data_IF_406940179243
#
_entry.id   IF_406940179243
#
_cell.length_a   1.000
_cell.length_b   1.000
_cell.length_c   1.000
_cell.angle_alpha   90.00
_cell.angle_beta   90.00
_cell.angle_gamma   90.00
#
_symmetry.space_group_name_H-M   'P 1'
#
loop_
_entity.id
_entity.type
_entity.pdbx_description
1 polymer ?
#
# COMPACT_ATOMS: atom_id res chain seq x y z
N UNK A 1 1.81 66.48 -23.24
CA UNK A 1 2.30 65.30 -22.12
C UNK A 1 0.87 64.61 -22.09
N UNK A 2 0.85 63.25 -23.10
CA UNK A 2 -0.09 62.30 -22.42
C UNK A 2 0.41 60.80 -22.17
N UNK A 3 -0.06 61.29 -20.77
CA UNK A 3 0.32 59.64 -20.05
C UNK A 3 0.01 58.77 -20.06
N UNK A 4 0.55 58.10 -20.61
CA UNK A 4 -0.08 56.48 -21.06
C UNK A 4 0.43 55.60 -19.35
N UNK A 5 -0.73 55.79 -19.02
CA UNK A 5 -1.04 54.70 -17.34
C UNK A 5 -0.96 53.05 -17.54
N UNK A 6 0.17 52.37 -17.88
CA UNK A 6 0.26 51.26 -17.93
C UNK A 6 -0.47 50.27 -16.88
N UNK A 7 -1.53 49.99 -17.26
CA UNK A 7 -2.02 48.83 -15.88
C UNK A 7 -1.54 47.63 -15.62
N UNK A 8 -0.98 47.18 -14.63
CA UNK A 8 -0.09 45.95 -14.42
C UNK A 8 -1.26 45.19 -14.09
N UNK A 9 -1.33 43.65 -15.05
CA UNK A 9 -2.04 42.87 -14.87
C UNK A 9 -0.99 42.36 -13.47
N UNK A 10 -1.58 42.29 -12.43
CA UNK A 10 -0.89 40.95 -11.72
C UNK A 10 -1.22 39.53 -11.88
N UNK A 11 -0.68 38.75 -12.59
CA UNK A 11 -1.29 37.71 -12.36
C UNK A 11 -0.97 37.15 -10.71
N UNK A 12 -2.16 36.53 -10.10
CA UNK A 12 -1.72 36.50 -8.90
C UNK A 12 -1.53 34.48 -9.11
N UNK A 13 -0.37 34.36 -9.03
CA UNK A 13 0.12 33.12 -8.67
C UNK A 13 -0.89 32.48 -7.80
N UNK A 14 -1.81 31.68 -8.05
CA UNK A 14 -2.41 30.67 -6.85
C UNK A 14 -0.95 29.69 -6.59
N UNK A 15 -0.46 30.02 -5.52
CA UNK A 15 0.51 28.68 -4.89
C UNK A 15 0.09 27.65 -4.71
N UNK A 16 -0.01 26.96 -5.35
CA UNK A 16 -0.95 25.66 -5.06
C UNK A 16 0.29 24.81 -3.65
N UNK A 17 -0.90 24.89 -2.10
CA UNK A 17 -0.20 24.34 -1.42
C UNK A 17 0.53 23.04 -1.51
N UNK A 18 1.35 22.73 -1.61
CA UNK A 18 1.96 21.49 -1.69
C UNK A 18 1.91 21.50 -0.05
N UNK A 19 0.85 20.07 0.01
CA UNK A 19 0.98 19.78 1.83
C UNK A 19 2.11 19.17 1.89
N UNK A 20 2.55 20.43 2.73
CA UNK A 20 3.79 19.68 3.48
C UNK A 20 3.80 19.03 4.69
N UNK A 21 4.41 18.37 5.60
CA UNK A 21 4.53 17.85 6.81
C UNK A 21 5.58 18.93 7.81
N UNK A 22 4.63 18.99 8.91
CA UNK A 22 5.21 20.11 9.87
C UNK A 22 6.03 18.98 10.73
N UNK A 23 7.56 19.73 11.11
CA UNK A 23 8.85 18.96 12.20
C UNK A 23 8.63 18.95 13.24
N UNK A 24 8.63 18.08 13.84
CA UNK A 24 8.43 17.87 15.61
C UNK A 24 9.32 18.47 16.30
N UNK A 25 10.56 19.15 16.05
CA UNK A 25 11.68 19.49 16.79
C UNK A 25 12.89 20.54 16.29
N UNK A 26 13.23 21.30 17.11
CA UNK A 26 14.38 21.80 16.24
C UNK A 26 15.57 20.88 16.28
N UNK A 27 16.43 21.01 14.82
CA UNK A 27 17.91 20.28 14.86
C UNK A 27 17.42 19.13 14.16
N UNK A 28 15.98 18.61 13.80
CA UNK A 28 15.99 17.41 13.30
C UNK A 28 17.11 17.16 12.22
N UNK A 29 17.92 15.75 11.96
CA UNK A 29 18.55 15.42 10.47
C UNK A 29 18.23 14.84 9.62
N UNK A 30 18.28 15.58 8.71
CA UNK A 30 18.13 14.80 7.15
C UNK A 30 19.36 14.11 6.82
N UNK A 31 19.33 12.64 6.54
CA UNK A 31 20.75 12.07 6.36
C UNK A 31 20.69 11.77 4.92
N UNK A 32 21.77 10.70 4.42
CA UNK A 32 21.81 10.28 2.77
C UNK A 32 21.57 8.52 2.81
N UNK A 33 20.93 8.53 4.30
CA UNK A 33 20.00 7.14 4.08
C UNK A 33 19.13 6.85 5.00
N UNK A 34 18.06 5.89 5.32
CA UNK A 34 17.24 5.67 6.46
C UNK A 34 18.02 5.37 6.96
N UNK A 35 19.16 5.55 8.09
CA UNK A 35 19.35 5.08 9.60
C UNK A 35 20.69 6.38 10.44
N UNK A 36 20.83 6.66 11.34
CA UNK A 36 21.59 7.80 12.09
C UNK A 36 22.90 7.38 11.93
N UNK A 37 23.32 6.12 10.99
CA UNK A 37 25.10 5.73 11.04
C UNK A 37 24.92 6.57 9.47
N UNK A 38 24.03 7.26 8.86
CA UNK A 38 24.27 7.83 6.87
C UNK A 38 24.73 9.41 7.67
N UNK A 39 25.96 10.05 7.32
CA UNK A 39 26.20 11.35 6.86
C UNK A 39 24.68 12.20 6.93
N UNK A 40 24.56 13.23 7.81
CA UNK A 40 23.58 14.29 7.71
C UNK A 40 24.42 15.38 6.48
N UNK A 41 23.07 15.41 6.09
CA UNK A 41 22.63 16.49 4.59
C UNK A 41 22.30 17.79 4.64
N UNK A 42 21.34 17.87 5.51
CA UNK A 42 21.01 19.14 6.13
C UNK A 42 20.40 18.81 7.52
N UNK A 43 20.07 20.15 7.99
CA UNK A 43 19.23 19.87 9.31
C UNK A 43 17.55 20.97 8.96
N UNK A 44 16.75 20.01 10.02
CA UNK A 44 15.38 21.30 9.97
C UNK A 44 15.19 21.77 11.08
N UNK A 45 14.58 22.78 11.46
CA UNK A 45 13.48 23.23 12.49
C UNK A 45 12.28 22.70 12.92
N UNK A 46 11.72 23.77 13.95
CA UNK A 46 10.35 23.16 14.12
C UNK A 46 9.57 23.96 13.03
N UNK A 47 10.26 25.08 12.52
CA UNK A 47 9.37 25.84 12.05
C UNK A 47 9.33 25.22 10.20
N UNK A 48 10.08 24.56 9.71
CA UNK A 48 9.99 23.92 8.59
C UNK A 48 9.06 22.81 8.19
N UNK A 49 8.77 23.13 6.92
CA UNK A 49 7.64 21.98 6.49
C UNK A 49 8.14 21.20 5.63
N UNK A 50 7.71 19.63 5.59
CA UNK A 50 8.80 18.95 4.41
C UNK A 50 8.00 18.60 3.69
N UNK A 51 8.32 18.62 2.15
CA UNK A 51 7.58 17.55 1.19
C UNK A 51 8.14 15.87 0.95
N UNK A 52 6.98 15.21 1.09
CA UNK A 52 8.36 13.72 0.96
C UNK A 52 7.83 13.67 -0.75
N UNK A 53 8.57 12.74 -0.73
CA UNK A 53 9.11 12.21 -2.09
C UNK A 53 8.59 10.75 -1.91
N UNK A 54 8.95 10.00 -1.01
CA UNK A 54 8.63 8.73 -0.84
C UNK A 54 8.75 8.45 0.56
N UNK A 55 8.78 7.23 0.93
CA UNK A 55 9.05 6.92 1.96
C UNK A 55 9.74 5.28 2.25
N UNK A 56 10.40 4.85 3.33
CA UNK A 56 11.12 3.48 3.30
C UNK A 56 11.07 2.89 4.52
N UNK A 57 11.48 1.65 4.44
CA UNK A 57 11.81 1.30 6.42
C UNK A 57 13.39 1.52 6.43
N UNK A 58 13.80 1.62 7.38
CA UNK A 58 15.06 1.73 8.02
C UNK A 58 15.44 1.77 9.41
N UNK A 59 16.59 2.35 10.29
CA UNK A 59 16.42 2.47 11.66
C UNK A 59 15.61 2.73 12.14
N UNK A 60 15.14 1.48 13.38
CA UNK A 60 14.11 1.78 14.26
C UNK A 60 14.74 3.38 15.43
N UNK A 61 13.82 4.41 15.13
CA UNK A 61 14.14 5.66 15.98
C UNK A 61 12.45 6.07 17.29
N UNK A 62 12.82 5.40 18.24
CA UNK A 62 12.00 5.69 19.08
C UNK A 62 10.64 4.78 18.82
N UNK A 63 10.80 3.70 18.60
CA UNK A 63 9.42 2.77 18.27
C UNK A 63 9.17 2.97 16.45
N UNK A 64 9.78 3.56 15.70
CA UNK A 64 9.18 4.14 14.50
C UNK A 64 10.51 3.49 13.44
N UNK A 65 10.02 2.58 12.65
CA UNK A 65 10.83 2.07 11.63
C UNK A 65 10.67 2.72 10.07
N UNK A 66 9.73 3.76 9.66
CA UNK A 66 9.41 4.82 8.40
C UNK A 66 10.38 5.99 8.60
N UNK A 67 10.87 5.96 7.52
CA UNK A 67 11.44 7.24 6.65
C UNK A 67 11.68 7.41 5.86
N UNK A 68 10.71 9.36 6.00
CA UNK A 68 10.71 9.94 4.69
C UNK A 68 12.11 10.46 4.10
N UNK A 69 12.14 10.13 2.57
CA UNK A 69 12.75 11.14 1.72
C UNK A 69 12.21 12.28 1.23
N UNK A 70 12.68 13.33 1.77
CA UNK A 70 12.03 14.44 1.42
C UNK A 70 12.58 15.00 0.04
N UNK A 71 12.05 15.85 -0.72
CA UNK A 71 11.81 16.69 -2.22
C UNK A 71 13.41 17.27 -1.99
N UNK A 72 13.76 17.30 -1.19
CA UNK A 72 15.42 17.37 -0.58
C UNK A 72 16.03 16.64 -0.96
N UNK A 73 15.97 15.49 -1.16
CA UNK A 73 16.71 14.40 -1.50
C UNK A 73 17.26 13.53 -0.59
N UNK A 74 17.25 13.68 0.86
CA UNK A 74 17.78 13.16 2.12
C UNK A 74 16.59 12.69 3.09
N UNK A 75 16.94 11.93 3.82
CA UNK A 75 15.88 10.98 4.99
C UNK A 75 15.92 11.33 6.11
N UNK A 76 14.85 11.81 6.32
CA UNK A 76 14.12 11.70 8.13
C UNK A 76 13.29 10.83 8.69
N UNK A 77 13.82 10.55 10.03
CA UNK A 77 12.28 9.48 10.44
C UNK A 77 11.32 9.99 10.64
N UNK A 78 10.20 9.03 10.52
CA UNK A 78 8.71 9.65 10.16
C UNK A 78 8.91 9.93 11.48
N UNK A 79 9.27 9.69 12.80
CA UNK A 79 8.61 9.62 14.33
C UNK A 79 9.15 10.98 14.20
N UNK A 80 10.11 11.99 13.97
CA UNK A 80 9.92 13.97 13.66
C UNK A 80 9.36 14.42 12.68
N UNK A 81 8.15 13.93 11.51
CA UNK A 81 7.54 14.28 10.90
C UNK A 81 5.94 14.44 11.46
N UNK A 82 5.39 15.22 11.12
CA UNK A 82 3.39 14.96 11.59
C UNK A 82 3.13 14.73 10.04
N UNK A 83 3.00 13.33 10.04
CA UNK A 83 2.67 12.76 8.96
C UNK A 83 0.87 12.40 9.59
N UNK A 84 0.67 12.29 10.34
CA UNK A 84 -0.53 11.77 10.50
C UNK A 84 -1.15 10.42 11.11
N UNK A 85 -0.15 9.57 10.71
CA UNK A 85 -0.45 8.28 10.45
C UNK A 85 0.72 7.28 11.41
N UNK A 86 0.65 6.15 11.58
CA UNK A 86 1.95 5.01 11.52
C UNK A 86 2.05 4.26 10.79
N UNK A 87 2.04 4.54 9.66
CA UNK A 87 2.09 4.02 8.32
C UNK A 87 2.34 4.65 7.08
N UNK A 88 2.54 4.64 5.76
CA UNK A 88 3.09 4.93 5.06
C UNK A 88 1.73 6.11 4.43
N UNK A 89 2.35 7.18 4.48
CA UNK A 89 1.50 8.30 4.21
C UNK A 89 1.74 8.98 2.55
N UNK A 90 2.76 8.12 2.10
CA UNK A 90 3.36 8.60 0.77
C UNK A 90 3.67 7.18 -0.24
N UNK A 91 4.14 7.35 -1.83
CA UNK A 91 5.08 5.94 -2.18
C UNK A 91 6.21 5.50 -1.30
N UNK A 92 6.31 4.12 -1.85
CA UNK A 92 7.57 3.95 -0.90
C UNK A 92 8.75 4.46 -1.99
N UNK A 93 10.07 4.04 -1.10
CA UNK A 93 11.05 4.98 -1.82
C UNK A 93 11.51 3.60 -2.55
N UNK A 94 11.75 4.16 -4.45
CA UNK A 94 12.75 3.23 -4.76
C UNK A 94 13.80 3.02 -4.34
N UNK A 95 14.55 2.02 -3.90
CA UNK A 95 15.55 1.59 -3.11
C UNK A 95 16.47 2.10 -4.06
N UNK A 96 17.07 3.62 -3.80
CA UNK A 96 18.47 4.51 -4.66
C UNK A 96 19.77 3.92 -4.28
N UNK A 97 20.52 3.23 -5.30
CA UNK A 97 22.12 3.01 -5.24
C UNK A 97 22.35 2.24 -6.55
N UNK A 98 21.99 2.46 -7.45
CA UNK A 98 23.26 2.26 -8.66
C UNK A 98 22.06 1.82 -9.87
N UNK A 99 22.82 2.95 -10.69
CA UNK A 99 22.50 3.00 -12.27
C UNK A 99 21.08 2.87 -12.74
N UNK A 100 21.27 3.77 -13.61
CA UNK A 100 19.81 3.73 -14.48
C UNK A 100 20.16 2.68 -15.74
N UNK A 101 19.57 1.41 -15.39
CA UNK A 101 19.31 0.84 -16.78
C UNK A 101 17.66 0.56 -16.96
N UNK A 102 17.25 0.85 -17.65
CA UNK A 102 15.57 0.13 -17.76
C UNK A 102 15.93 -1.40 -18.06
N UNK A 103 14.64 -1.75 -16.99
CA UNK A 103 14.62 -3.62 -17.32
C UNK A 103 13.25 -3.83 -16.05
N UNK A 104 12.28 -3.72 -16.99
CA UNK A 104 11.10 -4.54 -16.56
C UNK A 104 11.25 -5.68 -15.52
N UNK A 105 11.74 -5.68 -14.15
CA UNK A 105 11.64 -7.21 -13.54
C UNK A 105 10.32 -7.59 -12.62
N UNK A 106 9.60 -7.97 -13.74
CA UNK A 106 9.23 -9.52 -13.05
C UNK A 106 9.46 -10.28 -12.55
N UNK A 107 9.28 -10.67 -11.46
CA UNK A 107 9.45 -12.37 -10.57
C UNK A 107 8.82 -12.77 -10.68
N UNK A 108 9.03 -13.93 -12.25
CA UNK A 108 7.62 -14.35 -12.74
C UNK A 108 7.57 -15.66 -11.79
N UNK A 109 6.33 -16.03 -11.65
CA UNK A 109 5.61 -17.17 -11.50
C UNK A 109 4.98 -17.60 -12.95
N UNK A 110 5.17 -18.35 -13.45
CA UNK A 110 4.87 -18.87 -14.57
C UNK A 110 3.22 -19.01 -15.13
N UNK A 111 3.15 -18.44 -16.07
CA UNK A 111 1.41 -17.68 -16.45
C UNK A 111 1.28 -19.43 -17.40
N UNK A 112 0.13 -20.18 -17.26
CA UNK A 112 -0.45 -20.77 -17.88
C UNK A 112 -1.79 -20.72 -17.18
N UNK A 113 -2.85 -20.17 -17.87
CA UNK A 113 -4.26 -19.73 -17.37
C UNK A 113 -3.76 -18.39 -16.46
N UNK A 114 -3.79 -16.99 -17.02
CA UNK A 114 -4.21 -15.57 -16.73
C UNK A 114 -4.60 -15.53 -15.46
N UNK A 115 -4.03 -13.96 -15.30
CA UNK A 115 -4.19 -13.59 -14.03
C UNK A 115 -3.33 -13.25 -12.76
N UNK A 116 -2.63 -12.32 -12.07
CA UNK A 116 -1.26 -12.23 -11.20
C UNK A 116 -1.63 -13.19 -10.36
N UNK A 117 -0.76 -14.02 -9.66
CA UNK A 117 -1.25 -15.02 -8.49
C UNK A 117 -0.31 -14.65 -7.19
N UNK A 118 0.09 -13.15 -7.55
CA UNK A 118 0.55 -12.59 -6.43
C UNK A 118 -0.02 -11.24 -6.60
N UNK A 119 0.31 -10.30 -5.76
CA UNK A 119 -0.58 -9.06 -4.95
C UNK A 119 0.34 -7.46 -5.37
N UNK A 120 0.22 -6.63 -5.61
CA UNK A 120 1.03 -5.43 -5.33
C UNK A 120 1.79 -5.16 -3.58
N UNK A 121 2.64 -4.56 -3.83
CA UNK A 121 3.43 -4.07 -2.27
C UNK A 121 1.66 -3.60 -1.40
N UNK A 122 1.44 -2.52 -2.20
CA UNK A 122 0.90 -2.11 -0.93
C UNK A 122 -0.55 -2.69 -0.25
N UNK A 123 -1.01 -3.21 -1.46
CA UNK A 123 -2.30 -4.91 -1.01
C UNK A 123 -1.69 -5.59 -0.03
N UNK A 124 -0.12 -6.07 -0.25
CA UNK A 124 0.30 -7.23 0.81
C UNK A 124 0.51 -6.39 1.96
N UNK A 125 1.12 -4.74 2.34
CA UNK A 125 0.80 -4.35 3.32
C UNK A 125 -0.49 -4.63 3.97
N UNK A 126 -1.51 -4.19 3.30
CA UNK A 126 -2.93 -4.03 3.78
C UNK A 126 -3.38 -5.30 4.33
N UNK A 127 -2.90 -6.59 3.54
CA UNK A 127 -3.66 -7.51 3.80
C UNK A 127 -2.79 -8.03 5.39
N UNK A 128 -1.41 -7.84 5.63
CA UNK A 128 -0.58 -8.12 6.76
C UNK A 128 -1.28 -6.98 8.27
N UNK A 129 -1.78 -5.77 7.62
CA UNK A 129 -2.47 -4.65 8.64
C UNK A 129 -3.80 -5.04 9.11
N UNK A 130 -4.41 -6.39 8.82
CA UNK A 130 -5.80 -6.67 8.84
C UNK A 130 -5.69 -8.09 9.49
N UNK A 131 -4.39 -9.00 9.21
CA UNK A 131 -4.41 -10.36 9.72
C UNK A 131 -3.19 -10.11 11.29
N UNK A 132 -2.92 -8.73 11.17
CA UNK A 132 -1.67 -9.49 12.40
C UNK A 132 -1.13 -10.01 12.43
N UNK A 133 0.44 -10.05 13.06
CA UNK A 133 1.64 -10.59 12.87
C UNK A 133 1.57 -11.56 14.54
N UNK A 134 2.08 -12.93 14.53
CA UNK A 134 2.26 -13.38 15.40
C UNK A 134 3.02 -14.55 15.91
N UNK A 135 3.86 -14.05 16.39
CA UNK A 135 5.54 -14.02 16.38
C UNK A 135 5.65 -15.56 16.78
N UNK A 136 5.00 -16.26 17.72
CA UNK A 136 4.61 -17.63 18.17
C UNK A 136 2.87 -18.21 18.45
N UNK A 137 2.37 -18.52 17.17
CA UNK A 137 1.13 -18.93 17.08
C UNK A 137 1.36 -20.08 18.46
N UNK A 138 0.35 -20.28 19.19
CA UNK A 138 -0.62 -21.75 19.70
C UNK A 138 -0.29 -22.72 18.86
N UNK A 139 0.60 -23.79 19.52
CA UNK A 139 0.43 -25.17 18.65
C UNK A 139 -1.45 -25.39 18.73
N UNK A 140 -1.58 -26.24 17.75
CA UNK A 140 -2.86 -26.15 17.46
C UNK A 140 -3.11 -27.14 18.96
N UNK A 141 -4.86 -27.44 19.19
CA UNK A 141 -5.40 -28.24 20.10
C UNK A 141 -4.66 -29.60 20.05
N UNK A 142 -4.49 -30.32 18.84
CA UNK A 142 -4.02 -31.81 19.16
C UNK A 142 -2.51 -31.76 19.06
N UNK A 143 -1.62 -31.18 19.52
CA UNK A 143 -0.25 -30.93 19.15
C UNK A 143 0.11 -31.42 17.84
N UNK A 144 -0.24 -31.00 16.69
CA UNK A 144 -0.03 -31.45 15.28
C UNK A 144 1.25 -30.02 15.39
N UNK A 145 3.07 -30.19 14.91
CA UNK A 145 2.84 -28.72 14.55
C UNK A 145 2.58 -28.47 13.08
N UNK A 146 1.86 -27.00 13.06
CA UNK A 146 1.68 -26.35 12.27
C UNK A 146 2.83 -26.39 11.65
N UNK A 147 2.63 -26.86 10.23
CA UNK A 147 3.82 -27.09 9.24
C UNK A 147 4.32 -25.86 8.74
N UNK A 148 4.61 -24.74 9.81
CA UNK A 148 5.53 -23.84 9.47
C UNK A 148 6.44 -24.17 8.69
N UNK A 149 7.33 -24.14 7.17
CA UNK A 149 8.51 -24.27 6.44
C UNK A 149 9.64 -23.76 8.16
N UNK A 150 9.44 -22.29 8.82
CA UNK A 150 10.35 -22.06 9.76
C UNK A 150 10.21 -22.17 11.02
N UNK A 151 10.82 -22.61 12.11
CA UNK A 151 10.51 -22.50 13.20
C UNK A 151 10.30 -21.15 13.80
N UNK A 152 9.88 -21.03 15.18
CA UNK A 152 9.53 -20.94 16.17
C UNK A 152 10.31 -19.88 16.73
N UNK A 153 10.96 -18.58 17.09
CA UNK A 153 10.09 -17.51 16.86
C UNK A 153 9.91 -16.85 15.35
N UNK A 154 8.77 -16.70 14.48
CA UNK A 154 8.66 -15.90 13.47
C UNK A 154 9.65 -14.63 13.26
N UNK A 155 10.37 -14.32 12.64
CA UNK A 155 10.29 -13.00 12.00
C UNK A 155 9.64 -12.49 11.48
N UNK A 156 9.16 -11.16 11.15
CA UNK A 156 8.20 -10.51 10.01
C UNK A 156 8.42 -10.73 8.63
N UNK A 157 9.63 -10.69 8.48
CA UNK A 157 10.05 -11.25 6.96
C UNK A 157 9.70 -12.54 6.79
N UNK A 158 9.78 -13.53 8.10
CA UNK A 158 9.56 -14.78 7.48
C UNK A 158 7.88 -15.31 7.38
N UNK A 159 7.50 -14.75 8.32
CA UNK A 159 5.55 -14.25 7.95
C UNK A 159 5.45 -13.59 6.81
N UNK A 160 5.65 -12.58 5.93
CA UNK A 160 5.62 -12.33 4.91
C UNK A 160 5.73 -13.16 4.03
N UNK A 161 7.14 -14.15 4.13
CA UNK A 161 7.16 -14.67 2.98
C UNK A 161 6.07 -16.28 3.19
N UNK A 162 5.79 -16.84 4.62
CA UNK A 162 4.41 -17.47 4.47
C UNK A 162 3.39 -16.87 4.07
N UNK A 163 3.08 -15.58 4.47
CA UNK A 163 1.68 -15.06 3.97
C UNK A 163 1.57 -14.67 1.86
N UNK A 164 2.98 -14.75 1.40
CA UNK A 164 3.28 -14.69 0.20
C UNK A 164 3.07 -15.79 -0.62
N UNK A 165 3.59 -17.07 0.36
CA UNK A 165 2.77 -18.53 -0.24
C UNK A 165 1.43 -18.89 -0.05
N UNK A 166 0.90 -18.18 0.62
CA UNK A 166 -0.55 -18.85 0.74
C UNK A 166 -1.30 -17.54 0.11
N UNK A 167 -1.17 -16.27 -0.55
CA UNK A 167 -1.97 -15.61 -1.21
C UNK A 167 -2.37 -16.28 -2.73
N UNK A 168 -1.65 -16.88 -3.41
CA UNK A 168 -2.37 -17.33 -4.33
C UNK A 168 -3.42 -18.52 -4.23
N UNK A 169 -3.58 -18.90 -3.02
CA UNK A 169 -4.68 -19.78 -2.52
C UNK A 169 -5.71 -18.79 -2.89
N UNK A 170 -5.74 -17.64 -2.80
CA UNK A 170 -7.00 -16.67 -2.84
C UNK A 170 -7.24 -15.86 -3.79
N UNK A 171 -6.53 -15.99 -5.02
CA UNK A 171 -6.38 -15.34 -6.44
C UNK A 171 -7.96 -16.03 -7.18
N UNK A 172 -8.20 -17.12 -6.46
CA UNK A 172 -9.47 -17.38 -7.33
C UNK A 172 -10.46 -16.78 -7.95
N UNK A 173 -10.52 -15.84 -7.55
CA UNK A 173 -11.61 -14.66 -8.02
C UNK A 173 -11.12 -14.73 -9.51
N UNK A 174 -10.18 -14.74 -10.63
CA UNK A 174 -9.85 -15.00 -11.59
C UNK A 174 -10.52 -16.20 -12.64
N UNK A 175 -10.75 -17.33 -11.97
CA UNK A 175 -11.74 -18.07 -12.19
C UNK A 175 -13.16 -17.88 -12.58
N UNK A 176 -13.65 -17.05 -11.62
CA UNK A 176 -15.06 -16.12 -11.55
C UNK A 176 -15.31 -14.97 -12.44
N UNK A 177 -14.01 -14.75 -12.76
CA UNK A 177 -14.11 -13.60 -14.12
C UNK A 177 -14.06 -13.99 -15.24
N UNK A 178 -14.64 -12.92 -16.11
CA UNK A 178 -15.06 -13.04 -17.78
C UNK A 178 -13.67 -12.87 -18.24
N UNK A 179 -13.45 -12.70 -19.47
CA UNK A 179 -12.17 -12.30 -20.04
C UNK A 179 -12.19 -10.61 -20.38
N UNK A 180 -13.31 -10.15 -20.41
CA UNK A 180 -13.94 -9.25 -20.36
C UNK A 180 -13.75 -8.03 -19.59
N UNK A 181 -13.48 -8.41 -18.15
CA UNK A 181 -13.19 -7.74 -17.06
C UNK A 181 -11.29 -7.09 -17.03
N UNK A 182 -11.08 -6.16 -17.03
CA UNK A 182 -10.42 -5.67 -16.65
C UNK A 182 -9.90 -5.42 -15.11
N UNK A 183 -9.30 -5.44 -14.68
CA UNK A 183 -8.42 -4.68 -13.21
C UNK A 183 -7.23 -4.26 -13.42
N UNK A 184 -6.61 -3.19 -12.63
CA UNK A 184 -5.42 -3.18 -12.56
C UNK A 184 -4.61 -3.32 -11.12
N UNK A 185 -3.51 -3.58 -11.04
CA UNK A 185 -3.35 -4.11 -9.58
C UNK A 185 -3.64 -3.85 -8.21
N UNK A 186 -3.82 -2.62 -8.16
CA UNK A 186 -4.52 -1.68 -6.94
C UNK A 186 -6.12 -2.53 -6.62
N UNK A 187 -6.41 -2.41 -7.85
CA UNK A 187 -7.92 -3.23 -7.51
C UNK A 187 -7.94 -5.11 -7.84
N UNK A 188 -6.99 -5.69 -8.54
CA UNK A 188 -6.92 -6.77 -7.95
C UNK A 188 -6.19 -7.17 -6.70
N UNK A 189 -5.26 -6.18 -6.15
CA UNK A 189 -4.67 -6.71 -4.33
C UNK A 189 -5.63 -6.55 -3.65
N UNK A 190 -7.02 -4.97 -3.92
CA UNK A 190 -7.96 -4.97 -2.68
C UNK A 190 -8.62 -6.12 -2.81
N UNK A 191 -9.29 -6.42 -4.00
CA UNK A 191 -10.08 -7.75 -4.03
C UNK A 191 -9.84 -9.49 -3.66
N UNK A 192 -8.08 -9.22 -3.50
CA UNK A 192 -7.05 -10.30 -3.41
C UNK A 192 -7.51 -10.38 -1.52
N UNK A 193 -7.50 -9.10 -1.19
CA UNK A 193 -7.41 -8.92 0.45
C UNK A 193 -8.76 -9.44 0.67
N UNK A 194 -9.67 -8.63 -0.03
CA UNK A 194 -11.13 -8.82 0.42
C UNK A 194 -11.76 -10.52 0.39
N UNK A 195 -11.02 -11.13 -0.48
CA UNK A 195 -11.24 -12.77 -0.89
C UNK A 195 -10.39 -13.53 0.36
N UNK A 196 -9.18 -12.83 0.96
CA UNK A 196 -8.89 -13.29 1.57
C UNK A 196 -9.44 -13.60 3.46
N UNK A 197 -10.38 -12.69 3.24
CA UNK A 197 -11.14 -12.11 4.47
C UNK A 197 -12.45 -13.15 3.87
N UNK A 198 -13.06 -13.04 3.42
CA UNK A 198 -14.43 -13.88 3.14
C UNK A 198 -14.57 -15.44 2.15
N UNK A 199 -13.11 -15.42 1.80
CA UNK A 199 -12.93 -16.92 1.45
C UNK A 199 -13.66 -17.02 -0.18
N UNK A 200 -13.30 -18.10 -1.13
CA UNK A 200 -13.37 -18.17 -2.05
C UNK A 200 -14.65 -18.74 -2.59
N UNK A 201 -15.62 -19.25 -1.48
CA UNK A 201 -16.76 -19.22 -1.77
C UNK A 201 -17.98 -18.53 -1.57
N UNK A 202 -17.50 -17.54 -0.91
CA UNK A 202 -18.17 -16.14 -0.98
C UNK A 202 -18.00 -14.78 -1.92
N UNK A 203 -16.87 -14.95 -2.42
CA UNK A 203 -16.42 -14.42 -3.50
C UNK A 203 -17.41 -14.74 -4.72
N UNK A 204 -17.62 -16.16 -5.34
CA UNK A 204 -17.79 -16.37 -5.97
C UNK A 204 -19.12 -16.24 -6.24
N UNK A 205 -19.85 -16.06 -5.33
CA UNK A 205 -21.49 -16.03 -5.69
C UNK A 205 -21.79 -14.13 -5.70
N UNK A 206 -20.86 -13.18 -5.44
CA UNK A 206 -21.37 -12.35 -4.71
C UNK A 206 -22.25 -11.40 -5.75
N UNK A 207 -22.47 -10.74 -5.81
CA UNK A 207 -23.34 -9.59 -6.55
C UNK A 207 -21.74 -8.49 -6.81
N UNK A 208 -20.54 -8.52 -5.99
CA UNK A 208 -19.07 -7.72 -6.84
C UNK A 208 -18.90 -8.58 -8.40
N UNK A 209 -18.64 -10.00 -8.35
CA UNK A 209 -18.30 -10.63 -9.09
C UNK A 209 -19.37 -10.57 -10.54
N UNK A 210 -20.87 -10.54 -10.09
CA UNK A 210 -21.60 -10.30 -11.32
C UNK A 210 -21.47 -9.14 -11.50
N UNK A 211 -21.80 -7.92 -11.20
CA UNK A 211 -21.23 -6.83 -11.63
C UNK A 211 -19.67 -6.77 -12.46
N UNK A 212 -18.81 -6.92 -12.06
CA UNK A 212 -17.81 -7.18 -12.56
C UNK A 212 -17.62 -7.81 -14.01
N UNK A 213 -18.08 -8.98 -13.80
CA UNK A 213 -18.70 -9.80 -15.06
C UNK A 213 -19.83 -8.93 -16.34
N UNK A 214 -20.71 -8.39 -15.86
CA UNK A 214 -21.46 -7.49 -16.67
C UNK A 214 -21.04 -6.37 -17.27
N UNK A 215 -19.30 -6.15 -17.29
CA UNK A 215 -18.77 -5.21 -17.95
C UNK A 215 -18.81 -3.71 -16.65
N UNK A 216 -19.40 -3.87 -16.14
CA UNK A 216 -19.64 -2.23 -15.43
C UNK A 216 -18.29 -1.97 -14.92
N UNK A 217 -18.01 -0.84 -14.92
CA UNK A 217 -16.70 -0.04 -14.30
C UNK A 217 -16.02 -0.49 -13.01
N UNK A 218 -15.14 -1.12 -13.11
CA UNK A 218 -14.42 -1.99 -11.91
C UNK A 218 -14.47 -0.88 -10.13
N UNK A 219 -14.20 0.68 -10.07
CA UNK A 219 -13.80 1.39 -9.20
C UNK A 219 -15.30 1.73 -8.81
N UNK A 220 -16.15 1.55 -9.75
CA UNK A 220 -17.88 2.15 -9.16
C UNK A 220 -18.18 0.69 -8.57
N UNK A 221 -18.00 -0.53 -9.22
CA UNK A 221 -18.28 -1.91 -8.57
C UNK A 221 -17.58 -1.89 -7.38
N UNK A 222 -16.46 -2.52 -6.87
CA UNK A 222 -15.50 -1.70 -5.81
C UNK A 222 -16.20 -1.28 -4.64
N UNK A 223 -16.38 0.28 -5.07
CA UNK A 223 -16.74 1.06 -3.96
C UNK A 223 -18.27 0.79 -3.10
N UNK A 224 -19.37 0.15 -4.17
CA UNK A 224 -20.74 0.00 -3.73
C UNK A 224 -21.25 -1.39 -3.61
N UNK A 225 -19.96 -2.09 -3.80
CA UNK A 225 -20.46 -3.63 -3.50
C UNK A 225 -19.52 -4.27 -2.22
N UNK A 226 -18.20 -3.58 -1.94
CA UNK A 226 -17.52 -3.95 -0.47
C UNK A 226 -17.85 -3.76 1.06
N UNK A 227 -18.67 -2.02 0.40
CA UNK A 227 -18.72 -1.69 2.17
C UNK A 227 -19.78 -2.66 2.76
N UNK A 228 -20.89 -3.61 1.54
CA UNK A 228 -21.82 -4.27 2.26
C UNK A 228 -21.31 -5.75 2.74
N UNK A 229 -19.88 -6.09 3.04
CA UNK A 229 -19.56 -7.16 3.31
C UNK A 229 -18.32 -6.98 4.39
N UNK A 230 -19.06 -6.18 5.66
CA UNK A 230 -18.75 -5.66 6.89
C UNK A 230 -19.86 -6.23 8.22
N UNK A 231 -20.26 -7.46 7.75
CA UNK A 231 -21.13 -8.37 8.78
C UNK A 231 -20.35 -10.20 9.48
N UNK A 232 -20.78 -10.04 10.76
CA UNK A 232 -20.15 -11.34 10.71
C UNK A 232 -21.13 -11.87 12.15
N UNK A 233 -21.64 -12.97 12.23
CA UNK A 233 -22.99 -13.51 13.25
C UNK A 233 -23.86 -12.51 12.82
N UNK A 234 -24.59 -12.13 11.96
CA UNK A 234 -25.91 -11.01 11.74
C UNK A 234 -25.18 -9.92 12.12
N UNK A 235 -24.22 -9.48 12.46
CA UNK A 235 -23.84 -8.13 12.85
C UNK A 235 -22.98 -7.36 12.45
N UNK A 236 -23.26 -6.14 12.11
CA UNK A 236 -21.99 -5.32 11.69
C UNK A 236 -21.14 -4.92 12.60
N UNK A 237 -19.56 -5.38 11.86
CA UNK A 237 -18.16 -5.26 13.04
C UNK A 237 -17.43 -3.99 12.51
N UNK A 238 -17.03 -3.11 13.19
CA UNK A 238 -16.08 -2.17 12.98
C UNK A 238 -15.47 -1.91 12.24
N UNK A 239 -14.37 -3.70 13.05
CA UNK A 239 -12.65 -4.00 11.89
C UNK A 239 -13.13 -4.23 10.89
N UNK A 240 -14.19 -5.00 10.19
CA UNK A 240 -14.82 -5.24 8.80
C UNK A 240 -15.17 -4.14 8.00
N UNK A 241 -15.72 -3.53 8.83
CA UNK A 241 -16.25 -1.82 7.95
C UNK A 241 -15.02 -1.20 7.61
N UNK A 242 -13.74 -0.92 8.90
CA UNK A 242 -12.76 -0.31 8.57
C UNK A 242 -11.73 -0.95 7.47
N UNK A 243 -11.87 -2.44 7.27
CA UNK A 243 -11.41 -3.12 6.30
C UNK A 243 -11.74 -2.78 4.67
N UNK A 244 -12.88 -2.68 4.54
CA UNK A 244 -13.45 -2.84 3.77
C UNK A 244 -13.32 -1.47 2.87
N UNK A 245 -13.36 -0.01 3.87
CA UNK A 245 -13.07 1.19 3.75
C UNK A 245 -11.19 1.29 3.09
N UNK A 246 -10.52 0.63 3.58
CA UNK A 246 -9.06 0.33 3.26
C UNK A 246 -8.81 -0.30 1.64
N UNK A 247 -9.86 -1.19 1.86
CA UNK A 247 -9.49 -2.19 0.17
C UNK A 247 -10.68 -1.43 -1.13
N UNK A 248 -11.74 -0.32 -0.48
CA UNK A 248 -11.86 0.58 -1.92
C UNK A 248 -11.11 2.04 -1.77
N UNK A 249 -10.58 2.47 -1.02
CA UNK A 249 -9.07 3.27 -1.16
C UNK A 249 -8.23 2.80 -2.01
N UNK A 250 -7.83 0.95 -1.51
CA UNK A 250 -6.90 0.97 -2.76
C UNK A 250 -6.95 0.83 -3.99
N UNK A 251 -8.29 0.42 -4.21
CA UNK A 251 -9.01 -0.27 -5.63
C UNK A 251 -9.10 1.41 -6.09
N UNK A 252 -9.19 2.67 -5.98
CA UNK A 252 -9.35 3.52 -6.28
C UNK A 252 -7.91 4.12 -7.00
N UNK A 253 -6.83 3.81 -6.53
CA UNK A 253 -5.70 4.09 -6.93
C UNK A 253 -5.23 4.37 -8.13
N UNK A 254 -4.78 5.04 -9.08
CA UNK A 254 -5.28 5.11 -10.95
C UNK A 254 -3.87 4.52 -10.94
N UNK A 255 -3.53 3.83 -11.84
CA UNK A 255 -1.95 2.73 -12.23
C UNK A 255 -2.53 2.61 -13.85
N UNK A 256 -1.10 1.82 -15.08
CA UNK A 256 -1.40 1.14 -16.05
C UNK A 256 -1.02 -0.11 -16.11
N UNK A 257 -0.41 -0.34 -14.88
CA UNK A 257 -0.27 -2.29 -14.37
C UNK A 257 -1.44 -2.85 -14.26
N UNK A 258 -1.94 -3.75 -14.84
CA UNK A 258 -2.39 -4.74 -15.35
C UNK A 258 -2.37 -5.79 -14.50
N UNK A 259 -3.34 -6.52 -13.91
CA UNK A 259 -3.17 -7.86 -12.92
C UNK A 259 -4.43 -9.03 -13.49
N UNK A 260 -5.13 -8.25 -14.02
CA UNK A 260 -6.33 -9.59 -14.94
C UNK A 260 -6.83 -8.44 -15.79
N UNK A 261 -6.88 -9.31 -17.38
CA UNK A 261 -6.74 -11.11 -17.11
C UNK A 261 -5.39 -11.46 -17.40
N UNK A 262 -4.22 -10.79 -17.97
CA UNK A 262 -3.46 -11.06 -17.78
C UNK A 262 -2.23 -9.63 -17.26
N UNK A 263 -1.39 -10.37 -16.34
CA UNK A 263 -0.71 -10.05 -14.82
C UNK A 263 0.58 -9.37 -16.02
N UNK A 264 0.81 -8.00 -15.84
CA UNK A 264 1.91 -7.20 -17.05
C UNK A 264 2.36 -6.67 -15.71
#
# INVERSE_FOLDING_TARGET
MTLFTATALALAATSQLASGYAIKSDGVNCRSGPGTSYGVVRSYSSSDDVTLSCQTSGETIKGDSLWDKTQHGCYVADYYVKTGSSGYVTTKCDSAGGGSTGGGGSTGGGSSNGYCKSVNAAALNMIKEFEGFVKSPAPDPIGLPTEVKYGFPLTQATAEALLKDDIPKYTCLGNYLNGNVKLNDYQWGALVSWVFNVGCGGAKSSNLVKRLNAGENPNTVIAGELPKWNKAGGRVLSGLTRRRNAEVKLAQTPTNAQAYPNCS
#
